data_IF_081094535847
#
_entry.id   IF_081094535847
#
_cell.length_a   1.000
_cell.length_b   1.000
_cell.length_c   1.000
_cell.angle_alpha   90.00
_cell.angle_beta   90.00
_cell.angle_gamma   90.00
#
_symmetry.space_group_name_H-M   'P 1'
#
loop_
_entity.id
_entity.type
_entity.pdbx_description
1 polymer ?
#
# COMPACT_ATOMS: atom_id res chain seq x y z
N UNK A 1 5.03 28.30 -22.88
CA UNK A 1 4.90 27.10 -22.90
C UNK A 1 4.38 25.92 -22.33
N UNK A 2 3.47 25.29 -23.53
CA UNK A 2 2.32 24.23 -22.56
C UNK A 2 2.62 23.27 -22.18
N UNK A 3 4.10 22.90 -22.54
CA UNK A 3 4.60 21.56 -21.54
C UNK A 3 4.73 21.75 -20.69
N UNK A 4 5.89 23.23 -20.29
CA UNK A 4 6.02 23.37 -18.67
C UNK A 4 4.75 23.43 -17.75
N UNK A 5 3.48 23.78 -18.22
CA UNK A 5 2.62 24.25 -17.52
C UNK A 5 2.27 22.13 -17.06
N UNK A 6 1.57 21.62 -18.24
CA UNK A 6 1.57 20.60 -17.98
C UNK A 6 2.22 19.28 -17.02
N UNK A 7 3.45 19.58 -16.88
CA UNK A 7 4.85 18.82 -15.82
C UNK A 7 4.14 19.47 -15.06
N UNK A 8 4.17 20.72 -14.42
CA UNK A 8 4.01 21.14 -13.18
C UNK A 8 2.53 20.94 -12.31
N UNK A 9 1.19 20.36 -13.44
CA UNK A 9 -0.13 20.19 -12.92
C UNK A 9 0.53 18.38 -12.42
N UNK A 10 1.20 17.70 -13.58
CA UNK A 10 1.53 16.25 -13.04
C UNK A 10 2.15 15.84 -11.95
N UNK A 11 3.33 17.03 -11.53
CA UNK A 11 3.47 16.94 -10.32
C UNK A 11 3.09 17.29 -8.95
N UNK A 12 2.22 18.04 -9.41
CA UNK A 12 0.81 18.35 -8.36
C UNK A 12 0.50 17.08 -8.13
N UNK A 13 -0.19 16.40 -8.77
CA UNK A 13 -1.28 15.54 -8.84
C UNK A 13 -0.58 14.27 -7.83
N UNK A 14 1.17 14.34 -9.00
CA UNK A 14 1.52 12.80 -8.19
C UNK A 14 1.93 13.60 -6.39
N UNK A 15 2.67 14.83 -6.18
CA UNK A 15 2.24 15.05 -4.63
C UNK A 15 1.51 15.19 -3.42
N UNK A 16 -0.13 15.18 -4.67
CA UNK A 16 -1.42 15.13 -3.47
C UNK A 16 -1.53 13.45 -3.33
N UNK A 17 -1.59 13.20 -4.55
CA UNK A 17 -1.84 11.46 -4.42
C UNK A 17 -0.53 10.84 -3.04
N UNK A 18 0.83 10.74 -3.60
CA UNK A 18 1.60 10.13 -2.36
C UNK A 18 1.38 10.77 -0.90
N UNK A 19 0.93 11.81 -1.07
CA UNK A 19 0.78 12.43 0.14
C UNK A 19 -0.27 11.84 0.87
N UNK A 20 -1.45 11.12 -0.06
CA UNK A 20 -2.70 11.31 0.62
C UNK A 20 -2.52 9.19 1.14
N UNK A 21 -1.31 8.64 0.68
CA UNK A 21 -0.89 7.28 0.53
C UNK A 21 -0.44 7.50 1.71
N UNK A 22 0.77 8.15 2.23
CA UNK A 22 1.39 8.07 3.26
C UNK A 22 0.53 8.29 4.52
N UNK A 23 -0.50 9.62 4.28
CA UNK A 23 -1.54 9.15 5.57
C UNK A 23 -1.73 8.15 5.82
N UNK A 24 -2.90 7.61 4.66
CA UNK A 24 -3.62 5.95 5.14
C UNK A 24 -3.16 5.30 5.77
N UNK A 25 -1.48 5.06 5.06
CA UNK A 25 -0.55 4.13 5.75
C UNK A 25 -0.44 4.41 7.00
N UNK A 26 0.17 5.22 7.48
CA UNK A 26 0.36 5.79 9.01
C UNK A 26 -0.99 5.96 10.09
N UNK A 27 -1.87 5.83 9.50
CA UNK A 27 -3.09 6.10 9.81
C UNK A 27 -3.53 4.13 10.02
N UNK A 28 -3.26 3.34 8.82
CA UNK A 28 -3.66 1.65 9.40
C UNK A 28 -2.48 1.33 9.90
N UNK A 29 -1.22 1.97 9.80
CA UNK A 29 0.00 1.42 10.97
C UNK A 29 -0.46 1.45 12.50
N UNK A 30 -1.13 2.63 12.72
CA UNK A 30 -1.16 3.25 13.77
C UNK A 30 -2.40 2.46 14.83
N UNK A 31 -3.24 1.94 13.79
CA UNK A 31 -4.98 1.61 14.13
C UNK A 31 -4.19 -0.23 14.13
N UNK A 32 -3.22 -0.74 13.40
CA UNK A 32 -3.18 -1.73 13.92
C UNK A 32 -3.16 -3.21 14.53
N UNK A 33 -2.44 -2.69 15.69
CA UNK A 33 -2.57 -3.43 17.14
C UNK A 33 -3.28 -3.11 17.63
N UNK A 34 -4.55 -2.17 18.00
CA UNK A 34 -6.06 -1.94 18.43
C UNK A 34 -7.21 -2.85 17.66
N UNK A 35 -6.86 -2.76 16.40
CA UNK A 35 -7.93 -4.23 15.93
C UNK A 35 -7.48 -5.24 15.82
N UNK A 36 -5.62 -5.50 15.90
CA UNK A 36 -5.04 -6.85 16.38
C UNK A 36 -5.57 -7.65 17.69
N UNK A 37 -5.70 -6.44 18.57
CA UNK A 37 -6.31 -6.71 20.18
C UNK A 37 -7.76 -6.80 20.43
N UNK A 38 -8.16 -5.92 19.07
CA UNK A 38 -9.93 -6.50 19.72
C UNK A 38 -10.47 -7.41 18.98
N UNK A 39 -9.84 -8.41 17.92
CA UNK A 39 -10.13 -9.74 17.84
C UNK A 39 -9.18 -10.66 18.42
N UNK A 40 -9.02 -10.48 19.76
CA UNK A 40 -8.23 -11.36 20.87
C UNK A 40 -6.95 -11.73 20.28
N UNK A 41 -6.41 -10.68 19.27
CA UNK A 41 -4.69 -11.16 18.70
C UNK A 41 -3.98 -10.49 19.89
N UNK A 42 -2.85 -10.85 20.46
CA UNK A 42 -1.61 -10.38 20.80
C UNK A 42 -0.54 -9.32 20.06
N UNK A 43 0.84 -9.20 20.54
CA UNK A 43 1.81 -9.11 20.09
C UNK A 43 2.45 -10.00 18.74
N UNK A 44 2.21 -11.38 18.83
CA UNK A 44 2.49 -12.30 18.07
C UNK A 44 1.75 -12.16 16.59
N UNK A 45 0.40 -11.56 16.94
CA UNK A 45 -0.23 -11.62 15.67
C UNK A 45 0.36 -10.57 15.03
N UNK A 46 0.07 -9.16 15.95
CA UNK A 46 0.98 -7.71 15.30
C UNK A 46 2.23 -7.91 14.16
N UNK A 47 2.98 -8.73 15.00
CA UNK A 47 4.10 -9.06 14.43
C UNK A 47 4.09 -10.04 12.99
N UNK A 48 3.81 -11.00 12.93
CA UNK A 48 2.96 -11.69 12.14
C UNK A 48 2.12 -10.61 11.01
N UNK A 49 1.19 -9.74 10.95
CA UNK A 49 0.71 -9.12 10.09
C UNK A 49 2.07 -8.19 9.46
N UNK A 50 3.04 -6.97 10.06
CA UNK A 50 3.57 -6.67 10.06
C UNK A 50 5.14 -7.10 9.00
N UNK A 51 5.71 -8.79 9.52
CA UNK A 51 5.91 -9.37 8.99
C UNK A 51 5.61 -9.88 7.31
N UNK A 52 4.46 -10.32 7.50
CA UNK A 52 3.34 -10.55 5.79
C UNK A 52 3.55 -9.48 5.52
N UNK A 53 3.35 -8.22 5.79
CA UNK A 53 3.47 -6.66 4.92
C UNK A 53 4.82 -6.72 4.49
N UNK A 54 6.26 -6.65 5.51
CA UNK A 54 7.58 -6.22 4.66
C UNK A 54 7.79 -7.72 3.69
N UNK A 55 7.30 -8.63 4.03
CA UNK A 55 8.07 -9.67 2.80
C UNK A 55 6.72 -9.51 1.35
N UNK A 56 5.33 -9.20 1.97
CA UNK A 56 4.44 -8.40 0.31
C UNK A 56 5.55 -7.19 -0.07
N UNK A 57 5.97 -6.39 0.50
CA UNK A 57 6.92 -4.93 0.33
C UNK A 57 8.11 -5.43 -1.07
N UNK A 58 8.76 -6.16 -0.28
CA UNK A 58 9.67 -6.86 -0.90
C UNK A 58 9.84 -7.89 -2.08
N UNK A 59 8.58 -8.33 -2.14
CA UNK A 59 8.23 -8.74 -3.35
C UNK A 59 7.44 -8.20 -4.79
N UNK A 60 6.59 -6.73 -3.89
CA UNK A 60 6.00 -6.07 -4.98
C UNK A 60 7.40 -5.00 -5.48
N UNK A 61 8.58 -4.59 -4.81
CA UNK A 61 9.28 -4.04 -5.29
C UNK A 61 10.02 -4.85 -6.67
N UNK A 62 10.68 -6.27 -6.16
CA UNK A 62 10.93 -6.96 -7.64
C UNK A 62 9.73 -6.45 -8.80
N UNK A 63 8.65 -6.55 -8.19
CA UNK A 63 7.45 -7.37 -9.43
C UNK A 63 7.41 -5.86 -9.95
N UNK A 64 6.81 -4.34 -9.34
CA UNK A 64 6.71 -3.23 -10.44
C UNK A 64 7.66 -2.62 -10.24
N UNK A 65 8.91 -2.85 -9.66
CA UNK A 65 9.68 -1.75 -10.07
C UNK A 65 10.24 -2.61 -11.56
N UNK A 66 10.11 -3.74 -11.57
CA UNK A 66 10.66 -4.40 -13.25
C UNK A 66 8.98 -3.93 -14.06
N UNK A 67 8.29 -3.59 -13.59
CA UNK A 67 7.15 -3.33 -14.46
C UNK A 67 7.27 -1.63 -14.78
N UNK A 68 7.76 -0.97 -13.81
CA UNK A 68 8.12 0.44 -14.14
C UNK A 68 9.33 0.21 -15.44
N UNK A 69 10.11 0.01 -15.09
CA UNK A 69 11.31 -0.38 -16.46
C UNK A 69 11.12 -0.73 -17.32
N UNK A 70 9.90 -1.70 -17.39
CA UNK A 70 9.32 -2.41 -18.82
C UNK A 70 8.48 -1.62 -19.55
N UNK A 71 7.22 -1.08 -18.56
CA UNK A 71 5.72 -0.59 -19.34
C UNK A 71 5.80 1.12 -19.07
N UNK A 72 6.61 1.62 -18.35
CA UNK A 72 6.84 2.73 -17.42
C UNK A 72 6.48 2.91 -16.23
N UNK A 73 6.86 4.56 -15.82
CA UNK A 73 6.44 4.67 -14.40
C UNK A 73 4.82 5.14 -14.24
N UNK A 74 3.97 5.29 -15.28
CA UNK A 74 3.15 5.89 -15.43
C UNK A 74 2.16 4.73 -14.92
N UNK A 75 2.17 3.56 -15.46
CA UNK A 75 1.82 2.52 -15.19
C UNK A 75 1.73 1.83 -13.99
N UNK A 76 2.79 1.57 -13.38
CA UNK A 76 3.42 0.74 -12.37
C UNK A 76 3.25 1.87 -10.83
N UNK A 77 2.79 3.06 -10.99
CA UNK A 77 2.08 4.37 -10.15
C UNK A 77 0.39 3.67 -9.70
N UNK A 78 -0.01 3.71 -10.89
CA UNK A 78 -1.54 3.28 -11.25
C UNK A 78 -2.05 2.10 -10.33
N UNK A 79 -0.97 0.86 -10.67
CA UNK A 79 -0.93 -0.30 -10.14
C UNK A 79 -0.74 -0.13 -8.93
N UNK A 80 0.38 0.58 -8.32
CA UNK A 80 0.28 0.46 -6.95
C UNK A 80 -0.97 1.06 -6.48
N UNK A 81 -1.68 2.58 -6.24
CA UNK A 81 -2.71 2.89 -5.55
C UNK A 81 -3.68 1.91 -5.92
N UNK A 82 -3.95 1.17 -7.24
CA UNK A 82 -5.18 -0.13 -7.30
C UNK A 82 -5.02 -1.00 -6.29
N UNK A 83 -3.80 -1.15 -5.82
CA UNK A 83 -3.56 -3.05 -5.25
C UNK A 83 -3.50 -1.78 -3.72
N UNK A 84 -3.37 -1.14 -3.80
CA UNK A 84 -3.22 -0.15 -2.01
C UNK A 84 -4.89 0.18 -1.94
N UNK A 85 -5.55 0.58 -2.75
CA UNK A 85 -6.96 0.68 -2.35
C UNK A 85 -7.77 -0.92 -2.19
N UNK A 86 -7.56 -1.87 -2.97
CA UNK A 86 -7.94 -2.88 -2.61
C UNK A 86 -7.51 -3.76 -1.37
N UNK A 87 -6.51 -3.77 -0.77
CA UNK A 87 -5.80 -3.80 0.03
C UNK A 87 -6.01 -3.32 1.45
N UNK A 88 -6.35 -1.95 1.14
CA UNK A 88 -7.14 -1.50 2.57
C UNK A 88 -8.79 -1.30 2.26
N UNK A 89 -9.24 -1.74 1.64
CA UNK A 89 -10.48 -2.20 1.39
C UNK A 89 -10.73 -3.38 2.24
N UNK A 90 -10.11 -4.41 1.73
CA UNK A 90 -9.91 -5.45 2.41
C UNK A 90 -10.13 -5.78 4.40
N UNK A 91 -9.02 -4.89 4.02
CA UNK A 91 -8.51 -4.67 5.63
C UNK A 91 -9.22 -3.94 6.34
N UNK A 92 -10.59 -2.90 6.16
CA UNK A 92 -11.17 -2.31 6.38
C UNK A 92 -12.51 -3.25 6.41
N UNK A 93 -13.06 -4.07 5.57
CA UNK A 93 -13.74 -5.20 5.78
C UNK A 93 -13.03 -6.18 6.98
N UNK A 94 -11.89 -6.79 7.43
CA UNK A 94 -11.58 -7.85 8.04
C UNK A 94 -12.45 -7.97 9.25
N UNK A 95 -13.11 -9.45 9.52
CA UNK A 95 -13.44 -9.15 10.73
C UNK A 95 -13.16 -10.50 11.43
N UNK A 96 -12.10 -11.21 10.70
CA UNK A 96 -11.17 -12.22 11.58
C UNK A 96 -9.66 -11.96 11.21
N UNK A 97 -8.78 -12.46 12.09
CA UNK A 97 -7.31 -12.35 11.94
C UNK A 97 -7.06 -12.98 11.25
N UNK A 98 -7.00 -13.84 10.55
CA UNK A 98 -6.46 -14.36 9.40
C UNK A 98 -7.09 -13.47 7.88
N UNK A 99 -8.20 -13.11 8.13
CA UNK A 99 -8.24 -12.25 7.14
C UNK A 99 -7.31 -11.12 6.66
N UNK A 100 -7.85 -10.55 7.83
CA UNK A 100 -6.63 -9.46 8.10
C UNK A 100 -5.22 -9.89 7.55
N UNK A 101 -4.61 -10.85 8.10
CA UNK A 101 -3.66 -11.34 7.05
C UNK A 101 -3.45 -11.70 5.64
N UNK A 102 -4.50 -12.18 5.18
CA UNK A 102 -4.82 -12.33 4.17
C UNK A 102 -5.00 -10.87 3.53
N UNK A 103 -5.68 -9.80 3.55
CA UNK A 103 -4.90 -8.06 3.58
C UNK A 103 -3.83 -7.60 3.23
N UNK A 104 -3.15 -8.28 4.08
CA UNK A 104 -1.15 -7.67 3.76
C UNK A 104 -0.84 -8.39 2.84
N UNK A 105 -1.47 -9.28 1.69
CA UNK A 105 -0.63 -9.32 0.72
C UNK A 105 -1.05 -8.56 -0.29
N UNK A 106 -2.50 -8.02 -0.76
CA UNK A 106 -2.19 -6.87 -1.62
C UNK A 106 -1.56 -6.19 -1.45
N UNK A 107 -1.93 -5.12 -0.39
CA UNK A 107 -1.26 -4.13 0.25
C UNK A 107 0.59 -4.02 0.01
N UNK A 108 1.36 -5.30 0.45
CA UNK A 108 2.51 -5.48 0.19
C UNK A 108 2.77 -5.76 -1.11
N UNK A 109 1.97 -6.32 -1.97
CA UNK A 109 2.89 -6.30 -3.35
C UNK A 109 2.57 -5.22 -3.95
N UNK A 110 1.61 -4.58 -3.71
CA UNK A 110 1.44 -3.36 -4.40
C UNK A 110 1.82 -2.00 -4.45
N UNK A 111 2.16 -1.88 -2.90
CA UNK A 111 2.25 -0.70 -2.07
C UNK A 111 3.87 -0.43 -2.06
N UNK A 112 4.46 0.31 -3.59
CA UNK A 112 5.49 0.59 -4.20
C UNK A 112 5.86 1.92 -4.24
N UNK A 113 5.04 2.96 -3.13
CA UNK A 113 5.11 4.09 -3.31
C UNK A 113 6.28 4.71 -3.23
N UNK A 114 7.45 4.54 -4.44
CA UNK A 114 8.84 5.33 -4.47
C UNK A 114 8.87 5.65 -6.22
#
# INVERSE_FOLDING_TARGET
NMESAKSKVAIRICFLAVMIDYIGVSMMRTLLPFYATSMGGGATLVGALETSYGCGQVVGALVLGRLSDLQGRRLALLCSFAGSAIGYSMAGLATTPSFLLLSRLPVGLAKQTV
#
